data_IF_186237003342
#
_entry.id   IF_186237003342
#
_cell.length_a   1.000
_cell.length_b   1.000
_cell.length_c   1.000
_cell.angle_alpha   90.00
_cell.angle_beta   90.00
_cell.angle_gamma   90.00
#
_symmetry.space_group_name_H-M   'P 1'
#
loop_
_entity.id
_entity.type
_entity.pdbx_description
1 polymer ?
#
# COMPACT_ATOMS: atom_id res chain seq x y z
N UNK A 1 6.38 55.61 -20.98
CA UNK A 1 6.76 54.53 -20.25
C UNK A 1 6.07 54.41 -19.15
N UNK A 2 5.65 53.41 -19.45
CA UNK A 2 4.90 52.55 -18.08
C UNK A 2 4.54 50.71 -18.19
N UNK A 3 5.63 50.38 -17.43
CA UNK A 3 5.81 48.90 -17.64
C UNK A 3 4.81 48.65 -16.82
N UNK A 4 3.63 47.83 -17.23
CA UNK A 4 2.94 47.17 -16.84
C UNK A 4 3.63 45.62 -16.28
N UNK A 5 3.84 45.46 -14.90
CA UNK A 5 4.04 44.68 -13.72
C UNK A 5 3.03 43.35 -14.08
N UNK A 6 2.99 42.43 -14.88
CA UNK A 6 1.97 41.20 -14.64
C UNK A 6 2.44 40.22 -13.60
N UNK A 7 1.96 40.59 -12.71
CA UNK A 7 1.90 39.35 -11.39
C UNK A 7 1.79 37.99 -12.47
N UNK A 8 2.33 36.74 -11.70
CA UNK A 8 2.14 35.64 -12.02
C UNK A 8 0.87 35.11 -11.89
N UNK A 9 0.34 34.24 -12.55
CA UNK A 9 -1.07 33.59 -12.66
C UNK A 9 -0.70 32.50 -11.13
N UNK A 10 -1.62 33.03 -10.19
CA UNK A 10 -2.16 32.00 -9.14
C UNK A 10 -2.65 30.98 -9.57
N UNK A 11 -1.69 29.57 -9.34
CA UNK A 11 -1.62 28.55 -10.09
C UNK A 11 -2.72 28.18 -8.90
N UNK A 12 -4.04 27.53 -8.88
CA UNK A 12 -4.92 26.77 -8.70
C UNK A 12 -4.46 25.50 -8.42
N UNK A 13 -3.61 25.08 -6.81
CA UNK A 13 -3.36 24.34 -6.66
C UNK A 13 -4.31 22.46 -6.61
N UNK A 14 -5.87 23.12 -6.85
CA UNK A 14 -6.73 22.06 -6.85
C UNK A 14 -7.02 21.50 -7.98
N UNK A 15 -6.24 22.04 -9.05
CA UNK A 15 -6.13 21.55 -10.54
C UNK A 15 -5.34 20.78 -11.20
N UNK A 16 -4.33 20.45 -10.38
CA UNK A 16 -3.33 19.57 -10.49
C UNK A 16 -3.78 18.10 -10.69
N UNK A 17 -2.84 17.78 -12.04
CA UNK A 17 -3.20 16.31 -12.59
C UNK A 17 -3.38 15.78 -10.81
N UNK A 18 -3.64 14.52 -10.29
CA UNK A 18 -3.58 14.12 -9.56
C UNK A 18 -4.02 12.25 -10.16
N UNK A 19 -3.44 11.29 -9.28
CA UNK A 19 -3.48 9.83 -9.65
C UNK A 19 -4.74 9.42 -9.92
N UNK A 20 -5.49 10.24 -9.44
CA UNK A 20 -7.03 9.75 -8.92
C UNK A 20 -7.77 9.80 -11.01
N UNK A 21 -6.95 11.64 -11.65
CA UNK A 21 -7.08 12.12 -13.08
C UNK A 21 -6.76 11.03 -13.75
N UNK A 22 -5.23 10.07 -13.32
CA UNK A 22 -4.71 9.48 -14.54
C UNK A 22 -5.38 7.77 -14.36
N UNK A 23 -5.56 7.72 -13.34
CA UNK A 23 -6.42 6.54 -13.37
C UNK A 23 -7.65 6.05 -14.21
N UNK A 24 -8.46 7.05 -14.25
CA UNK A 24 -9.14 7.40 -14.79
C UNK A 24 -9.04 7.39 -16.98
N UNK A 25 -7.60 7.72 -17.24
CA UNK A 25 -7.52 7.52 -18.54
C UNK A 25 -6.58 6.33 -18.46
N UNK A 26 -5.74 5.66 -17.67
CA UNK A 26 -5.00 4.50 -18.08
C UNK A 26 -4.98 3.03 -18.00
N UNK A 27 -5.70 2.51 -16.97
CA UNK A 27 -6.05 1.53 -16.91
C UNK A 27 -6.93 0.70 -15.10
N UNK A 28 -8.01 -0.32 -15.72
CA UNK A 28 -9.13 -0.73 -14.42
C UNK A 28 -8.11 -1.13 -13.63
N UNK A 29 -6.77 -1.59 -14.17
CA UNK A 29 -5.96 -2.34 -13.61
C UNK A 29 -4.73 -1.77 -12.71
N UNK A 30 -4.82 -1.05 -12.33
CA UNK A 30 -4.03 0.01 -11.48
C UNK A 30 -4.50 0.66 -10.29
N UNK A 31 -3.95 -0.09 -8.84
CA UNK A 31 -4.66 0.26 -8.01
C UNK A 31 -3.20 1.33 -6.95
N UNK A 32 -3.81 1.75 -6.66
CA UNK A 32 -2.79 2.83 -5.83
C UNK A 32 -2.18 2.30 -4.52
N UNK A 33 -1.23 1.94 -3.82
CA UNK A 33 -0.56 1.62 -2.97
C UNK A 33 -0.36 2.54 -2.18
N UNK A 34 -1.27 2.68 -0.73
CA UNK A 34 -1.50 3.81 0.06
C UNK A 34 -0.08 3.70 1.14
N UNK A 35 0.41 2.17 1.86
CA UNK A 35 1.12 1.92 2.49
C UNK A 35 2.18 2.43 1.58
N UNK A 36 2.75 2.03 0.68
CA UNK A 36 3.84 2.37 0.42
C UNK A 36 4.18 4.01 -0.38
N UNK A 37 3.05 4.89 -0.68
CA UNK A 37 2.75 5.76 -1.11
C UNK A 37 3.40 6.56 0.40
N UNK A 38 2.50 6.52 1.25
CA UNK A 38 3.33 7.39 2.62
C UNK A 38 4.76 7.37 2.94
N UNK A 39 5.21 6.03 2.67
CA UNK A 39 6.90 6.11 2.59
C UNK A 39 8.00 7.17 1.34
N UNK A 40 7.05 6.72 -0.05
CA UNK A 40 7.51 7.63 -0.76
C UNK A 40 7.51 9.32 -0.64
N UNK A 41 6.67 9.83 -0.11
CA UNK A 41 6.08 11.03 0.25
C UNK A 41 7.75 11.71 1.50
N UNK A 42 8.45 10.35 1.67
CA UNK A 42 9.05 10.71 2.81
C UNK A 42 10.53 10.99 1.98
N UNK A 43 10.92 10.80 0.97
CA UNK A 43 11.78 10.98 0.23
C UNK A 43 11.03 12.33 -0.71
N UNK A 44 10.38 12.28 -1.43
CA UNK A 44 9.76 13.84 -2.23
C UNK A 44 8.05 13.71 -2.22
N UNK A 45 7.70 14.58 -1.81
CA UNK A 45 6.15 14.87 -1.50
C UNK A 45 5.47 14.50 -3.20
N UNK A 46 5.58 15.06 -4.25
CA UNK A 46 5.33 14.48 -5.48
C UNK A 46 5.53 13.16 -6.23
N UNK A 47 6.11 12.90 -5.48
CA UNK A 47 6.33 10.81 -5.58
C UNK A 47 4.88 10.35 -5.73
N UNK A 48 4.07 9.24 -6.07
CA UNK A 48 3.10 8.48 -6.02
C UNK A 48 3.55 7.05 -6.53
N UNK A 49 3.12 5.75 -6.14
CA UNK A 49 3.11 4.87 -6.35
C UNK A 49 1.59 4.15 -6.80
N UNK A 50 2.01 2.84 -7.80
CA UNK A 50 0.73 2.18 -8.47
C UNK A 50 1.40 0.87 -8.47
N UNK A 51 0.38 0.28 -7.99
CA UNK A 51 0.71 -1.45 -8.35
C UNK A 51 -0.93 -2.07 -9.34
N UNK A 52 0.31 -2.42 -10.96
CA UNK A 52 -0.20 -3.29 -11.94
C UNK A 52 -0.34 -4.50 -11.21
N UNK A 53 -1.80 -4.85 -10.89
CA UNK A 53 -1.48 -6.28 -10.39
C UNK A 53 -1.62 -7.38 -11.45
N UNK A 54 -2.41 -6.86 -12.77
CA UNK A 54 -2.23 -7.27 -13.62
C UNK A 54 -0.85 -8.06 -14.30
N UNK A 55 0.27 -6.84 -14.18
CA UNK A 55 1.66 -7.05 -14.88
C UNK A 55 2.55 -7.99 -13.47
N UNK A 56 2.13 -7.95 -12.07
CA UNK A 56 2.75 -8.08 -10.88
C UNK A 56 3.96 -6.80 -10.64
N UNK A 57 4.21 -5.44 -11.38
CA UNK A 57 4.43 -4.13 -11.28
C UNK A 57 4.29 -2.81 -10.00
N UNK A 58 4.98 -2.62 -9.64
CA UNK A 58 4.75 -1.28 -8.88
C UNK A 58 5.51 -0.37 -9.96
N UNK A 59 4.73 0.60 -10.25
CA UNK A 59 4.61 2.05 -10.96
C UNK A 59 5.25 3.25 -10.27
N UNK A 60 6.29 3.81 -10.19
CA UNK A 60 6.21 5.14 -9.38
C UNK A 60 6.27 6.18 -10.40
N UNK A 61 5.93 7.05 -10.45
CA UNK A 61 4.93 8.37 -10.87
C UNK A 61 5.51 9.47 -9.87
N UNK A 62 5.73 10.31 -10.82
CA UNK A 62 6.03 11.88 -10.34
C UNK A 62 5.05 12.59 -10.93
N UNK A 63 4.34 13.33 -9.83
CA UNK A 63 3.52 14.38 -10.52
C UNK A 63 3.80 15.91 -9.74
N UNK A 64 4.51 16.36 -10.50
CA UNK A 64 5.09 17.93 -10.34
C UNK A 64 3.89 18.93 -9.53
N UNK A 65 3.95 19.71 -9.01
CA UNK A 65 3.39 21.08 -8.50
C UNK A 65 3.39 22.37 -8.96
N UNK A 66 4.51 22.27 -9.89
CA UNK A 66 4.71 23.27 -10.69
C UNK A 66 4.39 23.75 -12.00
N UNK A 67 3.19 22.39 -12.21
CA UNK A 67 1.70 22.47 -13.74
C UNK A 67 2.84 21.75 -14.60
N UNK A 68 4.12 21.14 -14.39
CA UNK A 68 4.93 19.79 -15.60
C UNK A 68 3.77 18.91 -15.35
N UNK A 69 4.04 18.40 -16.92
CA UNK A 69 3.25 17.03 -16.79
C UNK A 69 3.88 15.83 -15.77
N UNK A 70 2.63 14.98 -15.89
CA UNK A 70 3.17 14.18 -14.82
C UNK A 70 3.83 12.81 -15.58
N UNK A 71 4.95 12.30 -14.82
CA UNK A 71 5.83 11.36 -15.77
C UNK A 71 6.03 10.28 -14.84
N UNK A 72 6.70 9.18 -15.52
CA UNK A 72 6.99 7.84 -15.10
C UNK A 72 8.07 8.21 -14.70
N UNK A 73 8.70 7.89 -13.47
CA UNK A 73 10.18 7.56 -12.61
C UNK A 73 10.79 6.18 -12.85
N UNK A 74 10.19 5.16 -12.39
CA UNK A 74 10.45 3.72 -12.76
C UNK A 74 9.82 2.58 -12.57
N UNK A 75 9.93 1.61 -12.54
CA UNK A 75 8.84 0.43 -12.30
C UNK A 75 9.96 -0.98 -11.67
N UNK A 76 9.29 -1.12 -10.55
CA UNK A 76 9.84 -2.49 -10.03
C UNK A 76 8.82 -3.76 -9.89
N UNK A 77 9.62 -4.85 -10.34
CA UNK A 77 8.68 -6.27 -10.15
C UNK A 77 8.23 -6.52 -8.66
N UNK A 78 7.03 -6.30 -8.38
CA UNK A 78 6.14 -6.98 -7.67
C UNK A 78 6.66 -8.97 -7.05
N UNK A 79 6.78 -9.48 -8.24
CA UNK A 79 6.33 -10.71 -8.39
C UNK A 79 7.69 -11.50 -7.21
N UNK A 80 7.22 -12.13 -6.63
CA UNK A 80 7.77 -13.14 -5.36
C UNK A 80 8.86 -12.26 -4.23
N UNK A 81 8.57 -10.72 -4.59
CA UNK A 81 9.34 -9.93 -3.17
C UNK A 81 8.61 -9.83 -2.21
N UNK A 82 9.48 -9.94 -0.55
CA UNK A 82 8.76 -9.07 0.28
C UNK A 82 8.84 -7.53 0.44
N UNK A 83 7.85 -7.06 0.92
CA UNK A 83 8.01 -5.72 0.65
C UNK A 83 9.07 -4.46 1.51
N UNK A 84 9.88 -5.20 1.82
CA UNK A 84 11.47 -4.87 2.47
C UNK A 84 12.00 -4.44 1.21
N UNK A 85 12.08 -5.98 0.76
CA UNK A 85 13.07 -6.17 -0.94
C UNK A 85 12.44 -5.04 -1.60
N UNK A 86 11.12 -4.91 -1.64
CA UNK A 86 10.88 -3.68 -2.73
C UNK A 86 11.34 -2.58 -2.11
N UNK A 87 10.79 -2.15 -1.30
CA UNK A 87 11.50 -0.61 -0.63
C UNK A 87 12.72 -0.33 -0.60
N UNK A 88 13.83 -1.52 -0.60
CA UNK A 88 15.32 -1.12 -1.12
C UNK A 88 15.45 -1.04 -2.72
N UNK A 89 14.85 -1.99 -3.31
CA UNK A 89 14.15 -1.93 -5.30
C UNK A 89 14.56 -0.88 -5.34
N UNK A 90 13.39 0.04 -4.51
CA UNK A 90 12.80 1.26 -5.31
C UNK A 90 13.99 2.64 -4.61
N UNK A 91 14.14 2.55 -3.59
CA UNK A 91 15.35 3.43 -3.30
C UNK A 91 16.79 2.98 -3.68
N UNK A 92 17.22 1.77 -4.23
CA UNK A 92 18.60 1.76 -5.68
C UNK A 92 18.01 2.21 -6.62
N UNK A 93 16.73 2.34 -6.83
CA UNK A 93 16.79 2.66 -8.29
C UNK A 93 16.57 4.42 -8.54
N UNK A 94 16.57 4.58 -7.25
CA UNK A 94 16.08 6.21 -7.46
C UNK A 94 17.26 6.69 -7.16
N UNK A 95 18.19 5.87 -6.77
CA UNK A 95 19.39 6.94 -6.38
C UNK A 95 20.22 6.67 -7.77
N UNK A 96 20.38 5.37 -8.40
CA UNK A 96 20.65 5.39 -10.05
C UNK A 96 20.29 6.44 -10.90
N UNK A 97 18.99 6.48 -10.82
CA UNK A 97 18.03 7.54 -11.39
C UNK A 97 18.44 9.57 -11.61
N UNK A 98 19.75 9.09 -10.81
CA UNK A 98 20.16 10.88 -10.61
C UNK A 98 18.66 11.84 -9.91
N UNK A 99 17.90 11.51 -9.66
CA UNK A 99 16.63 12.08 -9.42
C UNK A 99 16.54 12.98 -8.15
N UNK A 100 17.23 12.02 -7.07
CA UNK A 100 17.38 12.19 -5.42
C UNK A 100 19.08 12.23 -5.47
N UNK A 101 19.40 13.03 -6.51
CA UNK A 101 21.49 13.37 -5.77
C UNK A 101 21.21 13.83 -4.50
N UNK A 102 20.41 14.44 -3.98
CA UNK A 102 20.35 15.20 -2.86
C UNK A 102 19.81 14.88 -1.40
N UNK A 103 19.52 13.44 -1.31
CA UNK A 103 18.80 12.62 -0.64
C UNK A 103 19.80 12.95 1.07
N UNK A 104 19.17 13.68 2.07
CA UNK A 104 19.76 14.21 3.23
C UNK A 104 19.62 12.87 3.65
N UNK A 105 20.50 12.35 4.89
CA UNK A 105 20.44 11.37 6.01
C UNK A 105 19.42 11.25 6.59
N UNK A 106 18.69 12.69 6.92
CA UNK A 106 17.11 12.58 7.74
C UNK A 106 16.42 11.97 6.91
N UNK A 107 16.50 12.30 5.41
CA UNK A 107 15.30 11.53 4.39
C UNK A 107 15.21 10.02 3.89
N UNK A 108 16.72 9.32 4.30
CA UNK A 108 17.48 8.18 4.35
C UNK A 108 16.82 7.26 5.54
N UNK A 109 16.79 7.57 6.82
CA UNK A 109 16.43 7.24 7.75
C UNK A 109 14.78 6.87 7.85
N UNK A 110 14.45 8.51 7.76
CA UNK A 110 12.71 8.40 7.83
C UNK A 110 12.37 7.61 6.88
N UNK A 111 12.76 6.68 5.53
CA UNK A 111 12.50 6.29 4.95
C UNK A 111 12.33 5.28 5.39
N UNK A 112 13.32 4.26 5.72
CA UNK A 112 13.81 3.33 6.66
C UNK A 112 13.06 2.92 7.45
N UNK A 113 12.38 3.86 8.64
CA UNK A 113 11.59 4.35 9.35
C UNK A 113 10.03 3.44 9.20
N UNK A 114 9.42 4.18 8.33
CA UNK A 114 8.27 3.81 7.94
C UNK A 114 8.82 2.59 7.04
N UNK A 115 9.20 2.32 6.57
CA UNK A 115 9.63 0.52 5.94
C UNK A 115 9.55 -0.22 7.53
N UNK A 116 10.16 0.04 8.13
CA UNK A 116 9.89 -1.05 9.04
C UNK A 116 8.52 -0.81 9.88
N UNK A 117 8.16 0.50 10.20
CA UNK A 117 7.00 0.56 10.71
C UNK A 117 5.83 -0.08 10.00
N UNK A 118 5.81 -0.11 8.60
CA UNK A 118 5.02 -0.92 7.95
C UNK A 118 4.75 -2.23 7.96
N UNK A 119 6.20 -2.73 7.71
CA UNK A 119 6.39 -4.38 8.16
C UNK A 119 5.82 -4.89 9.38
N UNK A 120 5.75 -4.22 10.40
CA UNK A 120 5.76 -4.29 11.82
C UNK A 120 3.99 -4.14 11.87
N UNK A 121 3.60 -3.18 11.08
CA UNK A 121 1.83 -2.80 11.13
C UNK A 121 0.74 -4.35 10.36
N UNK A 122 1.58 -4.40 9.58
CA UNK A 122 1.60 -5.73 8.17
C UNK A 122 1.57 -7.06 9.48
N UNK A 123 2.32 -7.52 9.86
CA UNK A 123 2.59 -8.32 10.77
C UNK A 123 1.78 -8.52 12.01
N UNK A 124 1.23 -6.93 12.84
CA UNK A 124 0.30 -7.00 13.48
C UNK A 124 -0.94 -7.13 13.12
N UNK A 125 -1.16 -6.97 12.04
CA UNK A 125 -2.60 -7.38 11.51
C UNK A 125 -2.96 -8.45 11.07
N UNK A 126 -1.55 -8.87 10.50
CA UNK A 126 -2.02 -10.56 9.98
C UNK A 126 -2.21 -11.38 11.46
N UNK A 127 -1.60 -10.94 12.52
CA UNK A 127 -1.53 -11.45 13.81
C UNK A 127 -3.08 -11.87 14.29
N UNK A 128 -3.94 -9.90 13.82
CA UNK A 128 -5.15 -9.59 14.89
C UNK A 128 -6.50 -10.46 13.68
N UNK A 129 -5.90 -10.60 12.41
CA UNK A 129 -7.32 -11.49 11.65
C UNK A 129 -7.10 -12.59 11.66
N UNK A 130 -6.04 -13.79 12.26
CA UNK A 130 -5.66 -15.28 12.64
C UNK A 130 -6.63 -14.84 14.01
N UNK A 131 -6.22 -14.04 14.92
CA UNK A 131 -6.99 -14.02 16.35
C UNK A 131 -8.16 -13.87 15.87
N UNK A 132 -8.70 -13.06 15.15
CA UNK A 132 -10.37 -12.82 14.79
C UNK A 132 -11.05 -13.96 13.98
N UNK A 133 -10.04 -15.14 13.30
CA UNK A 133 -10.61 -15.95 12.29
C UNK A 133 -10.67 -17.02 13.14
N UNK A 134 -10.16 -17.14 14.74
CA UNK A 134 -9.88 -18.53 15.43
C UNK A 134 -11.44 -17.67 16.70
N UNK A 135 -11.49 -16.85 16.59
CA UNK A 135 -12.41 -16.44 17.27
C UNK A 135 -13.67 -16.81 17.08
N UNK A 136 -13.87 -16.33 15.69
CA UNK A 136 -15.29 -16.95 14.85
C UNK A 136 -15.03 -17.80 14.98
N UNK A 137 -14.63 -18.71 14.38
CA UNK A 137 -14.21 -20.55 14.20
C UNK A 137 -15.13 -20.75 16.05
N UNK A 138 -14.24 -20.42 17.02
CA UNK A 138 -14.93 -20.67 18.14
C UNK A 138 -16.13 -20.47 18.75
N UNK A 139 -16.74 -19.01 18.14
CA UNK A 139 -18.48 -18.76 18.45
C UNK A 139 -19.19 -19.26 17.33
N UNK A 140 -18.79 -19.74 16.13
CA UNK A 140 -19.76 -20.43 15.25
C UNK A 140 -19.36 -22.16 15.76
N UNK A 141 -18.81 -22.42 16.40
CA UNK A 141 -18.61 -24.13 16.98
C UNK A 141 -19.43 -23.34 18.75
N UNK A 142 -19.39 -22.51 19.19
CA UNK A 142 -20.16 -22.53 20.41
C UNK A 142 -21.51 -22.30 20.14
N UNK A 143 -21.74 -21.58 19.01
CA UNK A 143 -22.86 -21.29 18.86
C UNK A 143 -24.01 -21.93 18.00
N UNK A 144 -23.28 -23.06 17.89
CA UNK A 144 -23.94 -24.41 17.22
C UNK A 144 -23.98 -24.36 15.59
N UNK A 145 -23.46 -23.49 15.27
CA UNK A 145 -23.70 -23.41 13.23
C UNK A 145 -22.76 -24.18 12.83
N UNK A 146 -21.91 -24.83 13.25
CA UNK A 146 -20.57 -25.68 13.09
C UNK A 146 -20.99 -26.87 13.94
N UNK A 147 -22.21 -27.29 13.01
CA UNK A 147 -22.42 -28.76 13.55
C UNK A 147 -21.25 -29.47 13.37
N UNK A 148 -20.47 -30.34 14.32
CA UNK A 148 -19.40 -31.28 13.87
C UNK A 148 -20.39 -32.45 13.87
N UNK A 149 -20.14 -32.50 12.15
CA UNK A 149 -20.98 -34.58 11.66
C UNK A 149 -20.36 -35.47 12.41
N UNK A 150 -20.20 -35.70 13.98
CA UNK A 150 -19.88 -37.03 14.34
C UNK A 150 -20.56 -38.42 13.25
N UNK A 151 -19.67 -38.70 13.05
CA UNK A 151 -20.29 -40.11 12.47
C UNK A 151 -21.41 -40.75 13.70
N UNK A 152 -22.67 -41.18 12.60
CA UNK A 152 -23.40 -41.89 13.70
C UNK A 152 -23.13 -42.88 14.76
N UNK A 153 -21.77 -43.15 14.62
CA UNK A 153 -21.05 -44.65 15.04
C UNK A 153 -20.28 -44.24 16.43
N UNK A 154 -20.34 -42.99 16.49
CA UNK A 154 -19.48 -42.43 17.86
C UNK A 154 -20.70 -41.82 18.29
N UNK A 155 -21.64 -41.77 18.50
CA UNK A 155 -22.94 -41.36 19.74
C UNK A 155 -23.37 -42.13 20.48
N UNK A 156 -22.24 -42.09 21.62
CA UNK A 156 -22.50 -42.74 22.53
C UNK A 156 -23.83 -42.37 23.67
N UNK A 157 -24.81 -43.28 23.20
CA UNK A 157 -25.92 -42.88 24.24
C UNK A 157 -25.99 -42.56 25.90
N UNK A 158 -26.12 -41.59 25.76
CA UNK A 158 -26.20 -41.47 27.41
C UNK A 158 -27.55 -41.88 27.63
N UNK A 159 -27.66 -43.17 28.52
CA UNK A 159 -28.79 -43.98 29.25
C UNK A 159 -28.35 -43.47 30.78
N UNK A 160 -28.70 -42.37 31.07
CA UNK A 160 -28.99 -41.95 32.35
C UNK A 160 -29.99 -42.53 32.57
N UNK A 161 -30.68 -43.62 33.50
CA UNK A 161 -31.75 -43.50 34.31
C UNK A 161 -32.46 -42.42 34.80
N UNK A 162 -33.42 -42.49 35.10
CA UNK A 162 -34.26 -42.09 36.25
C UNK A 162 -35.88 -42.05 35.52
N UNK A 163 -36.61 -42.51 36.02
CA UNK A 163 -38.29 -42.78 35.68
C UNK A 163 -38.54 -44.29 36.16
#
# INVERSE_FOLDING_TARGET
MNQLASNPPEINLKSLPSFKDYRVRNDAVMVPDRGFAKQLRCLDPELKVVWNWGQDIWEIWRFPKDGKDAHHVLSVKTKGKTYRELGADVLLKLQESWQLGNLTVSQLTTYLDELDNQVQRRKTKAFSDKIQDIARETMNFVSGVLQVQVPRMMKVGRIVANG
#
